data_IF_943185345878
#
_entry.id   IF_943185345878
#
_cell.length_a   1.000
_cell.length_b   1.000
_cell.length_c   1.000
_cell.angle_alpha   90.00
_cell.angle_beta   90.00
_cell.angle_gamma   90.00
#
_symmetry.space_group_name_H-M   'P 1'
#
loop_
_entity.id
_entity.type
_entity.pdbx_description
1 polymer ?
#
# COMPACT_ATOMS: atom_id res chain seq x y z
N UNK A 1 9.29 24.18 13.30
CA UNK A 1 11.25 23.63 12.55
C UNK A 1 10.59 22.56 11.94
N UNK A 2 11.52 22.65 10.34
CA UNK A 2 11.12 21.60 9.25
C UNK A 2 12.42 20.81 9.55
N UNK A 3 12.28 19.35 9.16
CA UNK A 3 12.95 18.15 9.72
C UNK A 3 13.21 18.21 7.60
N UNK A 4 14.84 17.35 7.79
CA UNK A 4 15.61 17.39 6.28
C UNK A 4 15.48 15.86 6.22
N UNK A 5 14.58 14.65 5.88
CA UNK A 5 14.84 13.29 5.95
C UNK A 5 15.12 12.90 4.60
N UNK A 6 15.15 11.30 4.62
CA UNK A 6 15.24 10.28 3.79
C UNK A 6 14.19 9.27 3.43
N UNK A 7 13.85 9.13 1.76
CA UNK A 7 12.60 8.52 1.74
C UNK A 7 13.38 7.30 2.22
N UNK A 8 12.73 6.47 2.87
CA UNK A 8 13.43 4.60 2.74
C UNK A 8 11.85 4.26 2.44
N UNK A 9 11.96 2.39 2.36
CA UNK A 9 11.07 1.45 2.48
C UNK A 9 10.31 1.01 3.72
N UNK A 10 8.81 0.75 4.06
CA UNK A 10 8.06 0.58 4.99
C UNK A 10 8.96 -0.68 5.07
N UNK A 11 9.36 -0.94 6.59
CA UNK A 11 10.47 -1.78 7.67
C UNK A 11 9.16 -3.24 7.21
N UNK A 12 8.30 -3.20 7.33
CA UNK A 12 7.40 -4.18 7.45
C UNK A 12 5.95 -4.74 6.76
N UNK A 13 5.60 -5.73 6.41
CA UNK A 13 4.36 -5.71 5.26
C UNK A 13 2.79 -5.52 6.63
N UNK A 14 3.19 -5.57 7.63
CA UNK A 14 2.04 -5.44 8.92
C UNK A 14 1.76 -3.74 9.16
N UNK A 15 3.38 -3.04 9.31
CA UNK A 15 2.69 -1.51 8.87
C UNK A 15 2.89 -0.90 7.70
N UNK A 16 2.40 -1.37 6.40
CA UNK A 16 2.32 -1.01 5.53
C UNK A 16 0.76 -0.93 5.08
N UNK A 17 0.30 -1.46 6.18
CA UNK A 17 -1.73 -1.34 6.24
C UNK A 17 -1.68 -0.69 7.08
N UNK A 18 -1.41 0.19 7.79
CA UNK A 18 -1.51 1.30 8.80
C UNK A 18 -1.80 2.15 7.97
N UNK A 19 -1.52 2.55 6.83
CA UNK A 19 -1.23 3.96 6.29
C UNK A 19 -0.63 4.67 6.73
N UNK A 20 0.22 4.65 7.44
CA UNK A 20 1.13 5.97 8.05
C UNK A 20 2.32 5.94 7.96
N UNK A 21 3.32 7.30 8.06
CA UNK A 21 4.49 7.17 8.02
C UNK A 21 5.24 6.72 9.32
N UNK A 22 6.42 5.82 8.26
CA UNK A 22 7.11 5.43 9.45
C UNK A 22 8.41 6.15 9.88
N UNK A 23 8.59 6.23 11.00
CA UNK A 23 9.70 7.12 11.71
C UNK A 23 10.42 6.33 12.71
N UNK A 24 11.37 7.27 12.97
CA UNK A 24 12.46 6.77 14.11
C UNK A 24 11.68 7.44 15.44
N UNK A 25 12.04 6.42 16.61
CA UNK A 25 11.59 6.38 17.79
C UNK A 25 11.99 7.98 18.53
N UNK A 26 13.23 8.34 18.24
CA UNK A 26 14.07 9.37 18.32
C UNK A 26 14.00 11.00 17.11
N UNK A 27 13.32 10.71 16.45
CA UNK A 27 13.27 11.99 15.56
C UNK A 27 12.19 12.50 15.90
N UNK A 28 11.20 12.22 16.31
CA UNK A 28 10.06 12.88 16.87
C UNK A 28 9.57 12.96 18.04
N UNK A 29 9.13 13.76 19.21
CA UNK A 29 8.72 13.70 20.46
C UNK A 29 6.89 13.07 19.87
N UNK A 30 6.67 12.55 20.85
CA UNK A 30 5.32 11.53 21.01
C UNK A 30 4.38 12.49 20.70
N UNK A 31 4.16 14.01 21.01
CA UNK A 31 2.65 14.40 20.73
C UNK A 31 2.88 14.86 19.32
N UNK A 32 3.62 14.84 18.93
CA UNK A 32 3.84 15.17 17.18
C UNK A 32 3.19 13.57 16.36
N UNK A 33 1.79 13.77 16.15
CA UNK A 33 0.94 12.79 15.39
C UNK A 33 0.81 12.91 13.68
N UNK A 34 1.16 13.53 13.44
CA UNK A 34 0.92 14.32 12.42
C UNK A 34 2.18 14.87 11.32
N UNK A 35 2.53 14.74 10.24
CA UNK A 35 3.81 15.64 9.63
C UNK A 35 2.80 15.49 8.21
N UNK A 36 3.20 17.20 7.88
CA UNK A 36 2.96 17.16 5.82
C UNK A 36 4.37 17.06 5.43
N UNK A 37 4.94 16.38 4.60
CA UNK A 37 5.73 15.64 4.14
C UNK A 37 5.80 16.14 2.67
N UNK A 38 6.85 17.10 1.96
CA UNK A 38 6.86 18.14 0.69
C UNK A 38 7.57 17.18 0.11
N UNK A 39 7.23 16.49 -0.97
CA UNK A 39 8.55 15.63 -2.11
C UNK A 39 8.98 17.02 -2.86
N UNK A 40 8.18 17.64 -2.98
CA UNK A 40 8.56 18.74 -4.10
C UNK A 40 8.03 20.35 -3.82
N UNK A 41 8.48 21.48 -4.60
CA UNK A 41 7.78 22.69 -3.81
C UNK A 41 6.48 22.76 -4.51
N UNK A 42 5.39 22.89 -3.13
CA UNK A 42 4.44 22.91 -3.44
C UNK A 42 3.27 21.91 -3.92
N UNK A 43 4.00 20.54 -3.54
CA UNK A 43 3.62 19.38 -3.43
C UNK A 43 3.71 19.03 -1.79
N UNK A 44 2.08 18.51 -1.08
CA UNK A 44 1.99 18.49 0.21
C UNK A 44 1.48 17.77 0.56
N UNK A 45 1.51 16.09 1.48
CA UNK A 45 0.94 15.26 1.77
C UNK A 45 0.59 14.92 3.23
N UNK A 46 -0.21 14.69 3.89
CA UNK A 46 0.01 14.87 5.45
C UNK A 46 0.03 13.15 5.58
N UNK A 47 0.56 12.82 6.48
CA UNK A 47 0.37 11.41 6.93
C UNK A 47 0.47 11.22 8.67
N UNK A 48 -0.33 10.66 9.00
CA UNK A 48 0.34 9.69 10.78
C UNK A 48 1.17 9.35 10.36
N UNK A 49 2.08 9.85 11.82
CA UNK A 49 3.39 9.00 11.86
C UNK A 49 3.08 7.78 12.95
N UNK A 50 4.14 6.70 12.38
CA UNK A 50 4.07 5.61 13.53
C UNK A 50 5.59 5.32 13.84
N UNK A 51 5.85 5.03 15.22
CA UNK A 51 7.15 5.13 15.52
C UNK A 51 7.73 3.71 15.89
N UNK A 52 9.23 3.64 14.83
CA UNK A 52 9.62 2.28 15.27
C UNK A 52 11.36 2.40 15.61
N UNK A 53 12.27 1.35 16.19
CA UNK A 53 13.75 1.53 15.76
C UNK A 53 13.95 0.83 14.71
N UNK A 54 13.21 0.10 13.78
CA UNK A 54 13.32 -0.46 12.37
C UNK A 54 13.40 0.29 11.61
N UNK A 55 13.65 1.42 11.56
CA UNK A 55 13.55 2.76 10.50
C UNK A 55 14.70 3.43 10.87
N UNK A 56 15.85 3.97 10.73
CA UNK A 56 17.07 4.65 10.64
C UNK A 56 16.73 5.99 11.05
N UNK A 57 17.03 6.66 12.30
CA UNK A 57 17.33 8.21 12.11
C UNK A 57 17.43 8.67 11.21
N UNK A 58 16.70 9.75 10.77
CA UNK A 58 16.96 10.73 9.75
C UNK A 58 16.13 9.91 8.71
N UNK A 59 15.50 9.22 8.77
CA UNK A 59 14.20 8.14 7.81
C UNK A 59 12.93 8.52 8.12
N UNK A 60 12.29 8.60 6.68
CA UNK A 60 11.45 8.33 7.02
C UNK A 60 10.24 7.35 5.79
N UNK A 61 10.23 5.77 6.61
CA UNK A 61 9.81 4.52 5.65
C UNK A 61 8.30 4.41 5.03
N UNK A 62 8.21 4.50 4.01
CA UNK A 62 6.34 4.07 3.15
C UNK A 62 6.47 2.72 2.48
N UNK A 63 5.30 2.91 2.58
CA UNK A 63 4.62 1.78 1.52
C UNK A 63 4.75 1.75 0.10
N UNK A 64 5.10 0.71 -0.97
CA UNK A 64 4.90 0.78 -2.11
C UNK A 64 3.42 1.93 -2.61
N UNK A 65 2.27 1.65 -2.07
CA UNK A 65 1.49 2.96 -2.50
C UNK A 65 1.21 4.63 -1.54
N UNK A 66 1.49 4.01 -1.03
CA UNK A 66 2.02 5.51 0.00
C UNK A 66 3.40 6.37 -1.37
N UNK A 67 4.60 5.66 -1.51
CA UNK A 67 5.23 6.24 -2.21
C UNK A 67 4.84 6.75 -4.13
N UNK A 68 3.92 5.91 -4.48
CA UNK A 68 3.11 5.59 -5.84
C UNK A 68 1.97 6.92 -5.32
N UNK A 69 1.50 7.16 -4.53
CA UNK A 69 0.73 8.66 -4.07
C UNK A 69 1.23 10.04 -4.22
N UNK A 70 2.40 9.66 -3.31
CA UNK A 70 2.56 11.14 -3.29
C UNK A 70 4.09 11.37 -4.37
N UNK A 71 4.58 10.83 -5.02
CA UNK A 71 5.46 10.28 -6.43
C UNK A 71 6.81 10.75 -5.40
N UNK A 72 7.03 9.74 -4.34
CA UNK A 72 8.16 9.51 -3.45
C UNK A 72 8.84 8.81 -3.78
N UNK A 73 10.54 8.48 -4.34
CA UNK A 73 11.30 7.97 -4.83
C UNK A 73 12.11 7.74 -3.31
N UNK A 74 12.47 6.06 -3.65
CA UNK A 74 13.64 6.10 -2.34
C UNK A 74 14.98 6.63 -2.42
N UNK A 75 15.34 7.13 -1.51
CA UNK A 75 16.42 7.72 -0.69
C UNK A 75 16.44 9.18 -1.41
N UNK A 76 14.88 9.85 -1.64
CA UNK A 76 14.84 11.34 -1.93
C UNK A 76 14.87 11.99 -0.34
N UNK A 77 14.95 13.36 -0.44
CA UNK A 77 15.15 14.08 0.37
C UNK A 77 14.36 15.06 0.74
N UNK A 78 13.50 14.87 1.59
CA UNK A 78 12.41 14.95 2.02
C UNK A 78 12.25 16.33 3.19
N UNK A 79 11.10 17.73 2.72
CA UNK A 79 11.75 18.51 3.60
C UNK A 79 9.79 17.75 4.58
N UNK A 80 10.38 17.62 5.56
CA UNK A 80 9.19 17.28 6.79
C UNK A 80 8.80 17.98 7.79
N UNK A 81 7.34 18.32 8.01
CA UNK A 81 6.99 19.69 9.02
C UNK A 81 6.14 18.96 9.77
N UNK A 82 6.34 18.75 11.26
CA UNK A 82 4.89 18.93 12.58
C UNK A 82 3.68 19.32 12.18
N UNK A 83 2.67 18.54 11.52
CA UNK A 83 1.06 18.90 11.40
C UNK A 83 0.18 18.73 12.45
N UNK A 84 -0.81 19.85 12.64
CA UNK A 84 -1.61 19.75 13.51
C UNK A 84 -2.86 20.43 12.99
N UNK A 85 -4.02 19.45 12.96
CA UNK A 85 -5.40 19.53 12.20
C UNK A 85 -6.05 20.47 13.22
N UNK A 86 -6.87 21.74 12.80
CA UNK A 86 -7.89 22.61 13.44
C UNK A 86 -8.77 21.58 13.68
N UNK A 87 -9.24 21.21 15.06
CA UNK A 87 -10.33 20.67 15.31
C UNK A 87 -11.55 21.13 15.44
N UNK A 88 -11.80 22.19 15.07
CA UNK A 88 -13.21 23.11 14.47
C UNK A 88 -13.54 23.11 13.22
N UNK A 89 -12.27 22.62 12.30
CA UNK A 89 -12.41 22.78 10.80
C UNK A 89 -12.39 21.42 10.36
N UNK A 90 -10.93 20.89 10.82
CA UNK A 90 -10.73 20.13 9.57
C UNK A 90 -11.12 18.06 10.38
N UNK A 91 -12.80 18.14 10.10
CA UNK A 91 -13.15 16.70 10.21
C UNK A 91 -13.92 16.24 9.19
N UNK A 92 -13.34 14.87 9.11
CA UNK A 92 -14.40 14.42 8.13
C UNK A 92 -15.67 14.22 8.45
N UNK A 93 -16.55 14.37 8.25
CA UNK A 93 -17.88 14.11 8.41
C UNK A 93 -18.49 12.80 7.08
N UNK A 94 -18.51 13.14 6.26
CA UNK A 94 -18.51 12.01 5.09
C UNK A 94 -17.38 11.73 4.23
N UNK A 95 -17.46 10.51 3.71
CA UNK A 95 -16.20 9.97 2.89
C UNK A 95 -16.59 9.01 2.14
N UNK A 96 -16.58 8.95 0.38
CA UNK A 96 -16.89 7.75 -0.35
C UNK A 96 -15.51 6.96 -0.47
N UNK A 97 -15.22 5.68 -0.55
CA UNK A 97 -14.35 4.82 -1.16
C UNK A 97 -14.47 3.93 -1.99
N UNK A 98 -13.86 4.11 -2.81
CA UNK A 98 -13.94 2.79 -3.99
C UNK A 98 -12.58 2.17 -3.43
N UNK A 99 -13.32 0.82 -3.90
CA UNK A 99 -12.04 -0.71 -3.34
C UNK A 99 -12.07 -1.67 -4.38
N UNK A 100 -10.95 -1.86 -4.69
CA UNK A 100 -10.72 -3.38 -5.45
C UNK A 100 -9.47 -4.30 -5.42
N UNK A 101 -9.32 -5.20 -5.52
CA UNK A 101 -8.15 -6.63 -5.02
C UNK A 101 -6.91 -5.64 -5.35
N UNK A 102 -6.00 -5.71 -4.25
CA UNK A 102 -4.71 -4.64 -4.34
C UNK A 102 -3.75 -5.71 -5.38
N UNK A 103 -4.01 -7.11 -5.48
CA UNK A 103 -3.28 -8.19 -5.94
C UNK A 103 -4.00 -8.47 -6.66
N UNK A 104 -3.99 -8.18 -8.22
CA UNK A 104 -5.04 -9.17 -9.40
C UNK A 104 -4.13 -9.95 -10.03
N UNK A 105 -3.89 -11.33 -9.65
CA UNK A 105 -3.31 -12.50 -10.23
C UNK A 105 -3.56 -12.55 -12.00
N UNK A 106 -2.49 -12.27 -12.44
CA UNK A 106 -2.90 -12.75 -14.24
C UNK A 106 -2.09 -14.15 -14.20
N UNK A 107 -3.37 -14.82 -14.98
CA UNK A 107 -3.43 -15.97 -14.96
C UNK A 107 -2.82 -16.11 -16.40
N UNK A 108 -1.33 -17.26 -16.31
CA UNK A 108 -1.18 -17.53 -17.67
C UNK A 108 -1.25 -18.87 -17.62
N UNK A 109 -2.46 -19.22 -18.83
CA UNK A 109 -3.16 -20.86 -19.20
C UNK A 109 -2.96 -20.81 -21.14
N UNK A 110 -2.53 -22.07 -21.20
CA UNK A 110 -2.24 -22.27 -23.08
C UNK A 110 -3.78 -22.89 -23.01
N UNK A 111 -4.00 -22.30 -24.75
CA UNK A 111 -5.37 -22.35 -25.21
C UNK A 111 -6.09 -23.67 -24.89
N UNK A 112 -5.63 -24.64 -25.03
CA UNK A 112 -5.88 -26.17 -24.71
C UNK A 112 -6.43 -26.94 -23.52
N UNK A 113 -5.61 -26.05 -22.90
CA UNK A 113 -5.65 -26.34 -21.30
C UNK A 113 -6.68 -25.24 -20.56
N UNK A 114 -7.19 -24.55 -21.02
CA UNK A 114 -7.86 -23.22 -20.76
C UNK A 114 -9.38 -23.59 -21.45
N UNK A 115 -9.45 -24.62 -22.97
CA UNK A 115 -10.93 -25.20 -23.56
C UNK A 115 -10.83 -26.47 -22.29
N UNK A 116 -10.10 -27.05 -22.33
CA UNK A 116 -10.60 -28.23 -20.84
C UNK A 116 -11.01 -27.71 -19.94
N UNK A 117 -10.22 -26.88 -19.19
CA UNK A 117 -11.24 -26.36 -17.88
C UNK A 117 -12.67 -25.81 -18.01
N UNK A 118 -13.12 -24.97 -19.27
CA UNK A 118 -14.20 -24.42 -19.52
C UNK A 118 -15.06 -25.54 -19.62
N UNK A 119 -14.60 -26.67 -20.30
CA UNK A 119 -15.79 -28.08 -20.58
C UNK A 119 -16.06 -28.58 -19.07
N UNK A 120 -14.82 -28.74 -18.00
CA UNK A 120 -15.04 -29.59 -17.01
C UNK A 120 -15.92 -28.16 -15.94
N UNK A 121 -16.02 -27.28 -16.40
CA UNK A 121 -16.69 -26.36 -15.22
C UNK A 121 -17.99 -26.27 -15.65
N UNK A 122 -18.37 -26.28 -16.98
CA UNK A 122 -19.43 -26.35 -18.13
C UNK A 122 -20.46 -27.61 -17.47
N UNK A 123 -19.96 -29.01 -16.97
CA UNK A 123 -20.45 -29.92 -16.26
C UNK A 123 -20.97 -29.20 -14.98
N UNK A 124 -20.50 -28.46 -14.60
CA UNK A 124 -21.13 -28.48 -12.88
C UNK A 124 -22.52 -27.54 -12.95
N UNK A 125 -22.94 -27.28 -11.57
CA UNK A 125 -24.17 -26.59 -11.44
C UNK A 125 -23.98 -25.15 -11.85
N UNK A 126 -24.74 -23.94 -12.21
CA UNK A 126 -24.66 -23.05 -12.80
C UNK A 126 -24.22 -22.11 -11.58
N UNK A 127 -24.56 -22.18 -10.83
CA UNK A 127 -24.68 -21.69 -9.32
C UNK A 127 -22.99 -21.14 -8.83
N UNK A 128 -22.63 -22.71 -9.04
CA UNK A 128 -21.00 -22.93 -8.63
C UNK A 128 -19.93 -23.25 -9.78
N UNK A 129 -20.24 -22.72 -11.22
CA UNK A 129 -19.71 -23.00 -12.14
C UNK A 129 -18.22 -22.12 -12.28
N UNK A 130 -18.53 -20.90 -11.94
CA UNK A 130 -17.48 -19.62 -11.82
C UNK A 130 -16.45 -19.94 -11.13
N UNK A 131 -17.17 -20.61 -9.37
CA UNK A 131 -16.89 -20.80 -8.11
C UNK A 131 -15.33 -22.06 -8.80
N UNK A 132 -15.88 -23.34 -9.60
CA UNK A 132 -15.44 -24.09 -9.61
C UNK A 132 -14.54 -24.10 -10.98
N UNK A 133 -14.70 -23.11 -11.73
CA UNK A 133 -13.72 -22.79 -12.77
C UNK A 133 -12.50 -22.28 -12.43
N UNK A 134 -12.75 -21.07 -11.21
CA UNK A 134 -11.31 -20.51 -10.51
C UNK A 134 -10.68 -21.11 -9.93
N UNK A 135 -11.62 -22.70 -8.82
CA UNK A 135 -11.07 -23.21 -7.94
C UNK A 135 -9.80 -24.22 -9.07
N UNK A 136 -10.11 -24.52 -10.25
CA UNK A 136 -9.45 -25.44 -11.19
C UNK A 136 -8.11 -24.58 -11.63
N UNK A 137 -8.70 -23.54 -11.88
CA UNK A 137 -7.04 -22.50 -12.23
C UNK A 137 -6.32 -22.15 -11.30
N UNK A 138 -6.46 -22.34 -10.05
CA UNK A 138 -5.75 -22.50 -9.35
C UNK A 138 -5.11 -23.46 -8.80
N UNK A 139 -5.58 -24.93 -8.84
CA UNK A 139 -5.14 -26.13 -8.87
C UNK A 139 -3.97 -26.36 -10.15
N UNK A 140 -4.11 -25.85 -11.20
CA UNK A 140 -3.41 -25.89 -12.43
C UNK A 140 -2.43 -24.71 -12.36
N UNK A 141 -1.75 -24.19 -11.31
CA UNK A 141 -0.67 -23.31 -11.07
C UNK A 141 -0.93 -22.21 -12.57
N UNK A 142 -2.31 -21.42 -12.90
CA UNK A 142 -2.61 -20.80 -13.04
C UNK A 142 -2.30 -19.61 -12.28
N UNK A 143 -2.45 -19.75 -11.23
CA UNK A 143 -1.95 -18.34 -10.60
C UNK A 143 -1.14 -18.58 -9.68
N UNK A 144 0.23 -18.95 -10.09
CA UNK A 144 1.27 -18.95 -9.81
C UNK A 144 1.51 -16.97 -8.82
N UNK A 145 1.98 -17.25 -8.03
CA UNK A 145 2.44 -15.97 -6.78
C UNK A 145 3.75 -15.63 -7.56
N UNK A 146 3.98 -14.90 -8.99
CA UNK A 146 5.55 -14.72 -9.07
C UNK A 146 5.29 -13.17 -8.53
N UNK A 147 5.62 -13.42 -7.01
CA UNK A 147 6.21 -11.80 -6.68
C UNK A 147 7.54 -11.51 -6.67
N UNK A 148 7.33 -10.69 -8.33
CA UNK A 148 8.34 -9.83 -8.40
C UNK A 148 9.27 -8.62 -7.46
N UNK A 149 9.84 -9.33 -6.63
CA UNK A 149 10.76 -8.30 -5.81
C UNK A 149 11.32 -7.24 -6.62
#
# INVERSE_FOLDING_TARGET
>A
MAYLLKATKCPTDELSLTNRAIVNVGDFPEEIKYADISPAPGQHFIFALERTVEVPSGYVGFSLVQRKWAMVSINQELEVRPYRFDASSDVITCVSFETDFLQKKTVFIGIKKLLGLIDMARQTEQSQRAIKFLSKMEEEGGLDMVARQ
#
